data_IF_922156440693
#
_entry.id   IF_922156440693
#
_cell.length_a   1.000
_cell.length_b   1.000
_cell.length_c   1.000
_cell.angle_alpha   90.00
_cell.angle_beta   90.00
_cell.angle_gamma   90.00
#
_symmetry.space_group_name_H-M   'P 1'
#
loop_
_entity.id
_entity.type
_entity.pdbx_description
1 polymer ?
#
# COMPACT_ATOMS: atom_id res chain seq x y z
N UNK A 1 -14.64 -40.14 -4.55
CA UNK A 1 -14.06 -39.67 -5.27
C UNK A 1 -14.99 -38.34 -6.27
N UNK A 2 -14.33 -37.22 -6.27
CA UNK A 2 -14.75 -35.82 -5.76
C UNK A 2 -16.23 -35.50 -7.12
N UNK A 3 -17.28 -35.17 -6.68
CA UNK A 3 -18.29 -35.17 -8.11
C UNK A 3 -18.62 -33.66 -7.87
N UNK A 4 -17.93 -32.75 -6.66
CA UNK A 4 -18.43 -31.93 -6.25
C UNK A 4 -17.33 -30.71 -6.25
N UNK A 5 -16.18 -31.36 -7.45
CA UNK A 5 -15.58 -30.00 -7.49
C UNK A 5 -15.67 -29.17 -8.38
N UNK A 6 -16.31 -28.00 -7.79
CA UNK A 6 -16.01 -26.63 -8.16
C UNK A 6 -14.55 -26.52 -8.52
N UNK A 7 -14.05 -25.96 -9.20
CA UNK A 7 -12.61 -25.48 -9.72
C UNK A 7 -12.69 -24.38 -9.37
N UNK A 8 -13.08 -23.34 -8.24
CA UNK A 8 -12.71 -22.13 -7.98
C UNK A 8 -10.94 -21.95 -8.30
N UNK A 9 -11.11 -20.84 -9.50
CA UNK A 9 -10.05 -20.41 -9.59
C UNK A 9 -8.84 -20.40 -8.34
N UNK A 10 -8.24 -21.03 -8.25
CA UNK A 10 -7.14 -21.33 -7.16
C UNK A 10 -6.07 -20.07 -7.49
N UNK A 11 -5.98 -19.16 -7.78
CA UNK A 11 -4.93 -18.26 -8.00
C UNK A 11 -5.11 -17.17 -6.92
N UNK A 12 -4.82 -17.17 -5.72
CA UNK A 12 -4.97 -16.03 -4.80
C UNK A 12 -4.05 -16.34 -3.61
N UNK A 13 -2.43 -16.15 -4.45
CA UNK A 13 -1.61 -16.21 -3.43
C UNK A 13 -0.57 -15.78 -3.97
N UNK A 14 -0.33 -15.29 -5.19
CA UNK A 14 1.24 -15.23 -6.37
C UNK A 14 1.14 -13.59 -6.16
N UNK A 15 2.19 -13.13 -6.07
CA UNK A 15 2.57 -11.69 -6.55
C UNK A 15 1.86 -11.41 -8.14
N UNK A 16 1.23 -10.92 -8.86
CA UNK A 16 0.57 -9.93 -9.37
C UNK A 16 -0.52 -10.93 -10.52
N UNK A 17 -1.11 -11.98 -9.44
CA UNK A 17 -2.63 -12.13 -10.44
C UNK A 17 -3.88 -11.17 -10.33
N UNK A 18 -3.54 -10.31 -9.46
CA UNK A 18 -4.58 -8.71 -8.66
C UNK A 18 -3.89 -7.33 -9.31
N UNK A 19 -4.53 -6.56 -10.06
CA UNK A 19 -3.70 -5.52 -10.42
C UNK A 19 -3.61 -4.69 -9.02
N UNK A 20 -2.27 -4.23 -8.67
CA UNK A 20 -2.08 -3.68 -7.40
C UNK A 20 -2.44 -2.43 -7.30
N UNK A 21 -2.89 -1.72 -8.18
CA UNK A 21 -3.17 0.26 -8.29
C UNK A 21 -4.70 -0.23 -8.47
N UNK A 22 -5.47 -1.05 -8.32
CA UNK A 22 -6.78 -0.52 -8.47
C UNK A 22 -8.06 -1.65 -7.20
N UNK A 23 -8.67 -0.63 -7.54
CA UNK A 23 -9.80 -1.41 -6.26
C UNK A 23 -11.11 -2.15 -6.66
N UNK A 24 -10.52 -3.59 -6.90
CA UNK A 24 -12.05 -4.46 -7.60
C UNK A 24 -12.98 -4.71 -6.92
N UNK A 25 -13.45 -4.09 -5.25
CA UNK A 25 -14.06 -4.39 -4.22
C UNK A 25 -14.21 -5.93 -3.94
N UNK A 26 -15.67 -6.36 -4.34
CA UNK A 26 -15.78 -7.68 -3.86
C UNK A 26 -14.87 -8.72 -5.02
N UNK A 27 -14.48 -7.89 -5.60
CA UNK A 27 -13.96 -9.52 -6.76
C UNK A 27 -12.46 -9.04 -6.16
N UNK A 28 -11.76 -8.18 -5.36
CA UNK A 28 -10.91 -8.44 -4.40
C UNK A 28 -10.04 -7.50 -4.82
N UNK A 29 -9.17 -6.88 -3.76
CA UNK A 29 -8.48 -5.64 -3.85
C UNK A 29 -7.47 -6.01 -3.35
N UNK A 30 -5.98 -5.50 -3.18
CA UNK A 30 -4.75 -5.82 -2.58
C UNK A 30 -4.82 -4.62 -2.30
N UNK A 31 -4.79 -4.61 -0.53
CA UNK A 31 -4.69 -4.10 0.37
C UNK A 31 -3.47 -4.46 1.46
N UNK A 32 -2.82 -2.89 2.25
CA UNK A 32 -1.54 -3.64 3.18
C UNK A 32 -2.21 -2.12 4.02
N UNK A 33 -1.17 -3.24 5.40
CA UNK A 33 -1.54 -1.75 6.19
C UNK A 33 -0.19 -1.44 6.28
N UNK A 34 -0.34 0.61 6.99
CA UNK A 34 0.95 1.48 7.19
C UNK A 34 0.64 1.75 8.42
N UNK A 35 2.03 1.67 9.10
CA UNK A 35 1.80 2.15 10.07
C UNK A 35 3.26 3.22 10.29
N UNK A 36 2.95 4.34 10.80
CA UNK A 36 4.76 5.60 10.83
C UNK A 36 4.20 5.76 12.68
N UNK A 37 5.48 5.35 13.24
CA UNK A 37 5.91 6.71 14.47
C UNK A 37 7.37 6.62 14.60
N UNK A 38 7.15 8.39 15.19
CA UNK A 38 8.55 8.83 15.12
C UNK A 38 8.13 10.35 15.77
N UNK A 39 9.64 11.06 15.91
CA UNK A 39 9.73 12.92 16.32
C UNK A 39 8.77 13.02 14.86
N UNK A 40 8.15 13.90 15.59
CA UNK A 40 7.26 14.92 14.33
C UNK A 40 6.02 14.09 13.19
N UNK A 41 6.07 12.45 13.83
CA UNK A 41 4.87 12.40 13.19
C UNK A 41 3.97 12.10 14.41
N UNK A 42 2.02 12.72 13.89
CA UNK A 42 0.90 13.32 14.63
C UNK A 42 0.57 11.68 15.33
N UNK A 43 0.71 11.82 16.31
CA UNK A 43 -0.14 10.75 17.75
C UNK A 43 -1.63 10.19 17.01
N UNK A 44 -1.69 8.87 17.53
CA UNK A 44 -3.55 9.05 17.12
C UNK A 44 -3.90 9.48 15.96
N UNK A 45 -3.08 9.56 14.80
CA UNK A 45 -3.58 10.05 13.21
C UNK A 45 -3.96 8.70 12.06
N UNK A 46 -5.16 8.85 11.89
CA UNK A 46 -5.89 8.12 11.33
C UNK A 46 -6.10 8.46 9.82
N UNK A 47 -5.81 8.17 9.32
CA UNK A 47 -6.16 9.07 7.52
C UNK A 47 -7.07 8.28 7.23
N UNK A 48 -8.22 8.47 6.81
CA UNK A 48 -8.88 8.44 5.98
C UNK A 48 -9.11 7.82 4.49
N UNK A 49 -8.26 8.78 3.61
CA UNK A 49 -8.03 8.09 2.61
C UNK A 49 -6.15 6.72 2.62
N UNK A 50 -6.14 5.63 1.47
CA UNK A 50 -5.27 5.15 1.45
C UNK A 50 -4.05 5.81 0.97
N UNK A 51 -2.63 5.21 1.29
CA UNK A 51 -1.54 5.59 0.25
C UNK A 51 -1.01 4.40 -0.61
N UNK A 52 -0.89 4.86 -1.59
CA UNK A 52 0.10 3.70 -2.86
C UNK A 52 1.79 3.37 -1.96
N UNK A 53 1.92 2.13 -2.30
CA UNK A 53 3.29 1.54 -1.85
C UNK A 53 3.96 2.48 -1.87
N UNK A 54 4.06 2.98 -3.90
CA UNK A 54 4.53 3.93 -4.68
C UNK A 54 5.44 5.11 -3.27
N UNK A 55 4.62 5.19 -2.61
CA UNK A 55 4.85 6.95 -1.76
C UNK A 55 5.32 6.91 -0.71
N UNK A 56 6.23 5.21 -0.12
CA UNK A 56 7.07 5.35 0.92
C UNK A 56 8.59 5.44 0.69
N UNK A 57 8.89 5.37 -0.49
CA UNK A 57 10.33 5.89 -0.77
C UNK A 57 10.48 7.04 -0.87
N UNK A 58 9.22 8.08 -1.39
CA UNK A 58 9.73 8.88 -1.07
C UNK A 58 9.81 9.88 0.05
N UNK A 59 8.93 9.32 0.97
CA UNK A 59 8.11 9.29 2.13
C UNK A 59 9.44 9.74 3.09
N UNK A 60 10.27 8.05 3.06
CA UNK A 60 11.20 7.95 3.79
C UNK A 60 12.44 8.77 3.49
N UNK A 61 12.91 8.98 2.36
CA UNK A 61 13.50 10.18 1.67
C UNK A 61 13.52 11.82 2.13
N UNK A 62 12.69 12.03 2.57
CA UNK A 62 12.09 13.53 2.75
C UNK A 62 12.10 13.44 4.81
N UNK A 63 12.05 12.48 5.31
CA UNK A 63 11.99 11.92 6.38
C UNK A 63 13.69 11.90 6.78
N UNK A 64 14.60 11.54 6.01
CA UNK A 64 15.93 11.48 6.40
C UNK A 64 16.57 12.62 6.06
N UNK A 65 16.10 13.47 5.02
CA UNK A 65 16.61 14.87 4.46
C UNK A 65 17.25 14.19 3.30
N UNK A 66 17.23 13.70 2.44
CA UNK A 66 17.82 12.97 1.55
C UNK A 66 17.07 13.21 0.00
N UNK A 67 17.94 13.51 -1.33
CA UNK A 67 16.74 13.29 -2.07
C UNK A 67 15.93 12.10 -2.56
N UNK A 68 15.19 12.36 -3.33
CA UNK A 68 14.15 11.06 -3.82
C UNK A 68 14.79 10.98 -4.73
N UNK A 69 14.54 9.23 -4.44
CA UNK A 69 14.73 8.34 -5.80
C UNK A 69 14.75 8.89 -7.32
N UNK A 70 15.37 8.69 -8.18
CA UNK A 70 15.22 9.67 -9.21
C UNK A 70 14.25 9.25 -10.17
N UNK A 71 14.00 7.81 -9.97
CA UNK A 71 12.55 7.29 -10.53
C UNK A 71 11.62 7.10 -10.32
N UNK A 72 11.25 7.60 -8.56
CA UNK A 72 9.75 7.62 -7.87
C UNK A 72 8.46 8.16 -8.20
N UNK A 73 7.93 7.58 -8.68
CA UNK A 73 6.50 7.99 -9.26
C UNK A 73 5.81 8.42 -7.97
N UNK A 74 5.77 8.09 -7.17
CA UNK A 74 5.13 8.64 -5.98
C UNK A 74 5.22 9.67 -5.10
N UNK A 75 4.31 10.15 -4.16
CA UNK A 75 4.60 11.44 -3.46
C UNK A 75 4.55 10.99 -2.20
N UNK A 76 5.38 12.20 -1.41
CA UNK A 76 5.18 12.05 -0.19
C UNK A 76 4.19 12.46 0.78
N UNK A 77 3.84 11.44 1.94
CA UNK A 77 2.79 11.78 2.24
C UNK A 77 2.80 12.46 3.45
N UNK A 78 2.79 14.30 3.51
CA UNK A 78 2.54 15.14 3.92
C UNK A 78 2.10 15.05 5.30
N UNK A 79 0.86 14.75 5.34
CA UNK A 79 -0.53 15.08 6.23
C UNK A 79 -0.01 13.95 7.42
N UNK A 80 0.59 13.36 7.86
CA UNK A 80 1.36 12.60 8.64
C UNK A 80 1.99 12.98 9.55
N UNK A 81 2.78 14.47 9.30
CA UNK A 81 3.87 15.38 10.05
C UNK A 81 2.51 16.12 10.81
N UNK A 82 3.63 16.43 11.85
CA UNK A 82 3.11 17.49 12.72
C UNK A 82 4.31 18.92 13.11
#
# INVERSE_FOLDING_TARGET
MFEDLITGLRGGSVHGQQLPSVDLGKNGTIRSTFIAHGPKIKKGYVREKPINITDIAPTIAHILNIPAPKNSEGKVIFDMFQ
#
